data_IF_966792820250
#
_entry.id   IF_966792820250
#
_cell.length_a   1.000
_cell.length_b   1.000
_cell.length_c   1.000
_cell.angle_alpha   90.00
_cell.angle_beta   90.00
_cell.angle_gamma   90.00
#
_symmetry.space_group_name_H-M   'P 1'
#
loop_
_entity.id
_entity.type
_entity.pdbx_description
1 polymer ?
#
# COMPACT_ATOMS: atom_id res chain seq x y z
N UNK A 1 -9.32 10.11 5.24
CA UNK A 1 -10.13 9.75 4.61
C UNK A 1 -9.46 9.35 3.24
N UNK A 2 -8.83 10.27 2.43
CA UNK A 2 -8.27 10.10 1.10
C UNK A 2 -7.50 8.86 0.77
N UNK A 3 -6.51 8.17 1.93
CA UNK A 3 -5.79 7.24 2.00
C UNK A 3 -6.06 6.11 2.07
N UNK A 4 -7.02 5.96 3.32
CA UNK A 4 -8.13 5.08 3.61
C UNK A 4 -8.85 4.23 2.30
N UNK A 5 -9.53 5.21 1.53
CA UNK A 5 -10.28 4.89 0.26
C UNK A 5 -9.39 4.44 -0.22
N UNK A 6 -8.26 4.95 -0.77
CA UNK A 6 -7.32 4.31 -1.66
C UNK A 6 -6.43 2.94 -1.56
N UNK A 7 -6.59 2.68 -0.23
CA UNK A 7 -6.34 1.32 0.45
C UNK A 7 -7.72 0.16 -0.07
N UNK A 8 -8.19 0.89 -0.04
CA UNK A 8 -9.71 0.11 0.01
C UNK A 8 -9.92 -0.25 -1.55
N UNK A 9 -9.74 1.03 -2.40
CA UNK A 9 -9.73 0.44 -3.92
C UNK A 9 -8.56 -0.25 -4.36
N UNK A 10 -7.26 0.13 -4.22
CA UNK A 10 -6.09 -0.51 -4.46
C UNK A 10 -6.21 -2.25 -4.06
N UNK A 11 -6.63 -2.51 -3.13
CA UNK A 11 -7.06 -4.00 -2.29
C UNK A 11 -7.95 -4.76 -3.50
N UNK A 12 -8.69 -4.17 -4.12
CA UNK A 12 -9.75 -5.25 -5.42
C UNK A 12 -8.85 -5.05 -6.27
N UNK A 13 -7.44 -4.71 -6.71
CA UNK A 13 -6.63 -4.90 -7.74
C UNK A 13 -5.24 -5.10 -7.68
N UNK A 14 -5.36 -7.12 -6.99
CA UNK A 14 -4.23 -8.03 -6.84
C UNK A 14 -3.01 -7.76 -8.00
N UNK A 15 -3.37 -7.19 -9.12
CA UNK A 15 -2.27 -6.77 -9.93
C UNK A 15 -1.08 -5.22 -9.56
N UNK A 16 -2.12 -4.70 -9.10
CA UNK A 16 -1.19 -3.31 -8.54
C UNK A 16 0.08 -3.92 -7.41
N UNK A 17 -0.49 -4.96 -6.60
CA UNK A 17 0.73 -5.01 -5.28
C UNK A 17 0.89 -6.57 -5.27
N UNK A 18 0.27 -7.75 -5.60
CA UNK A 18 0.35 -9.09 -5.38
C UNK A 18 1.57 -9.48 -6.55
N UNK A 19 2.59 -9.80 -6.65
CA UNK A 19 3.63 -10.13 -7.16
C UNK A 19 3.35 -11.94 -8.12
N UNK A 20 2.61 -12.40 -7.28
CA UNK A 20 1.85 -13.56 -7.81
C UNK A 20 0.83 -13.63 -8.46
N UNK A 21 -0.06 -12.26 -8.62
CA UNK A 21 -1.03 -12.11 -9.68
C UNK A 21 0.01 -12.36 -11.32
N UNK A 22 -1.08 -13.21 -12.31
CA UNK A 22 -0.53 -13.54 -13.61
C UNK A 22 -0.31 -12.00 -14.22
N UNK A 23 -0.98 -11.19 -14.25
CA UNK A 23 -1.28 -9.67 -14.35
C UNK A 23 -0.36 -8.60 -13.82
N UNK A 24 0.23 -9.08 -13.00
CA UNK A 24 1.47 -8.40 -12.40
C UNK A 24 2.29 -7.43 -13.22
N UNK A 25 2.88 -8.28 -14.54
CA UNK A 25 3.61 -7.91 -15.01
C UNK A 25 3.06 -6.82 -16.08
N UNK A 26 1.95 -6.54 -16.39
CA UNK A 26 0.81 -6.46 -17.79
C UNK A 26 0.79 -4.63 -17.50
N UNK A 27 1.61 -4.03 -18.03
CA UNK A 27 1.53 -2.33 -17.99
C UNK A 27 0.35 -1.76 -18.54
N UNK A 28 -0.55 -2.35 -19.16
CA UNK A 28 -1.72 -2.10 -19.83
C UNK A 28 -2.76 -2.22 -18.24
N UNK A 29 -2.91 -3.47 -18.08
CA UNK A 29 -3.94 -3.62 -16.85
C UNK A 29 -3.35 -2.64 -16.06
N UNK A 30 -2.56 -2.72 -15.41
CA UNK A 30 -2.11 -1.58 -14.44
C UNK A 30 -2.26 -0.37 -14.38
N UNK A 31 -2.45 0.55 -15.59
CA UNK A 31 -2.69 1.74 -16.40
C UNK A 31 -4.08 1.99 -15.79
N UNK A 32 -4.97 0.71 -16.06
CA UNK A 32 -6.44 0.78 -16.50
C UNK A 32 -6.66 0.45 -15.28
N UNK A 33 -6.28 -0.01 -14.12
CA UNK A 33 -6.26 -0.37 -12.79
C UNK A 33 -6.33 1.21 -12.06
N UNK A 34 -5.75 2.09 -12.49
CA UNK A 34 -4.75 3.38 -11.80
C UNK A 34 -5.92 4.13 -12.11
N UNK A 35 -6.83 4.04 -13.48
CA UNK A 35 -7.42 5.38 -13.93
C UNK A 35 -8.81 5.02 -13.49
N UNK A 36 -9.15 3.57 -13.29
CA UNK A 36 -10.42 3.43 -12.38
C UNK A 36 -10.49 4.38 -11.31
N UNK A 37 -9.28 3.05 -10.19
CA UNK A 37 -9.23 4.33 -8.89
C UNK A 37 -9.57 5.95 -8.60
N UNK A 38 -8.40 6.57 -10.27
CA UNK A 38 -8.54 7.81 -9.93
C UNK A 38 -9.98 8.52 -10.23
N UNK A 39 -10.57 7.94 -11.33
CA UNK A 39 -12.51 8.40 -10.87
C UNK A 39 -12.91 8.16 -10.16
N UNK A 40 -12.72 7.09 -9.49
CA UNK A 40 -13.48 6.50 -7.94
C UNK A 40 -13.26 7.54 -6.88
N UNK A 41 -12.11 7.67 -7.07
CA UNK A 41 -11.20 9.26 -5.54
C UNK A 41 -11.64 10.46 -6.79
N UNK A 42 -11.72 10.47 -7.62
CA UNK A 42 -11.56 12.06 -8.14
C UNK A 42 -10.52 12.75 -7.89
N UNK A 43 -9.49 12.03 -8.31
CA UNK A 43 -7.91 12.40 -8.29
C UNK A 43 -7.20 11.98 -9.32
N UNK A 44 -5.86 12.41 -9.59
CA UNK A 44 -5.07 12.49 -10.61
C UNK A 44 -4.64 10.78 -10.53
N UNK A 45 -4.80 9.64 -11.48
CA UNK A 45 -3.60 8.73 -11.17
C UNK A 45 -2.56 8.64 -10.72
N UNK A 46 -1.82 9.55 -11.68
CA UNK A 46 -0.20 10.32 -10.37
C UNK A 46 -0.37 10.42 -9.39
N UNK A 47 -1.01 10.81 -8.80
CA UNK A 47 -1.44 11.49 -7.32
C UNK A 47 -1.94 10.19 -6.80
N UNK A 48 -2.80 9.49 -7.45
CA UNK A 48 -3.07 8.10 -6.65
C UNK A 48 -1.71 7.03 -6.44
N UNK A 49 -0.95 6.86 -7.47
CA UNK A 49 0.36 6.32 -7.39
C UNK A 49 1.58 6.71 -6.68
N UNK A 50 1.13 7.94 -6.47
CA UNK A 50 2.33 8.47 -5.29
C UNK A 50 1.84 8.70 -3.89
N UNK A 51 0.72 8.45 -3.54
CA UNK A 51 -0.05 7.94 -2.50
C UNK A 51 0.67 6.92 -2.35
N UNK A 52 0.33 5.30 -2.96
CA UNK A 52 0.33 4.57 -2.50
C UNK A 52 1.85 3.78 -2.43
N UNK A 53 2.53 4.52 -3.31
CA UNK A 53 4.14 4.33 -3.16
C UNK A 53 4.57 4.67 -1.78
N UNK A 54 4.14 5.82 -1.41
CA UNK A 54 4.08 6.45 0.04
C UNK A 54 3.85 5.62 1.17
N UNK A 55 2.57 5.29 0.85
CA UNK A 55 1.80 4.18 1.77
C UNK A 55 2.34 2.79 1.92
N UNK A 56 3.28 2.23 1.33
CA UNK A 56 3.90 1.23 0.99
C UNK A 56 5.21 0.81 1.82
N UNK A 57 6.10 2.38 1.19
CA UNK A 57 7.43 2.63 2.20
C UNK A 57 6.86 3.14 3.24
N UNK A 58 5.79 3.44 3.84
CA UNK A 58 5.76 3.70 5.62
C UNK A 58 5.64 2.22 5.80
N UNK A 59 4.45 1.32 5.46
CA UNK A 59 4.30 0.19 5.77
C UNK A 59 5.78 -1.04 5.97
N UNK A 60 6.69 -0.63 5.08
CA UNK A 60 7.82 -1.26 4.72
C UNK A 60 8.34 -1.25 6.44
N UNK A 61 8.67 0.42 6.66
CA UNK A 61 9.38 1.43 7.29
C UNK A 61 9.04 0.23 8.99
N UNK A 62 7.45 0.25 8.79
CA UNK A 62 7.14 -0.17 10.17
C UNK A 62 7.32 -1.29 10.50
N UNK A 63 7.24 -2.94 9.78
CA UNK A 63 7.39 -3.78 9.51
C UNK A 63 9.24 -4.00 9.81
N UNK A 64 9.75 -3.42 9.61
CA UNK A 64 11.61 -3.03 9.52
C UNK A 64 11.80 -2.78 11.22
N UNK A 65 10.89 -1.73 11.45
CA UNK A 65 11.17 -1.59 12.80
C UNK A 65 11.03 -2.51 14.02
N UNK A 66 9.48 -3.07 13.35
CA UNK A 66 9.44 -4.26 14.19
C UNK A 66 10.20 -5.47 14.55
N UNK A 67 10.53 -5.71 13.31
CA UNK A 67 11.61 -7.12 13.00
C UNK A 67 12.75 -6.29 13.56
N UNK A 68 13.80 -5.29 13.82
CA UNK A 68 15.02 -4.45 14.59
C UNK A 68 14.78 -4.65 16.18
N UNK A 69 13.26 -4.61 16.90
CA UNK A 69 13.31 -4.40 17.78
C UNK A 69 13.42 -5.56 19.02
N UNK A 70 14.37 -6.76 18.50
CA UNK A 70 14.77 -7.61 19.65
C UNK A 70 15.41 -7.04 20.59
N UNK A 71 16.34 -5.83 20.23
CA UNK A 71 17.20 -4.63 21.54
C UNK A 71 16.60 -3.79 22.15
N UNK A 72 16.36 -3.82 23.16
CA UNK A 72 16.01 -2.71 24.39
C UNK A 72 15.51 -1.54 23.45
N UNK A 73 14.44 -0.72 24.11
CA UNK A 73 14.55 0.73 24.86
C UNK A 73 12.98 1.25 23.95
N UNK A 74 12.57 2.22 25.02
CA UNK A 74 11.36 3.33 24.48
C UNK A 74 10.30 2.71 23.59
N UNK A 75 9.26 3.07 24.86
CA UNK A 75 7.52 3.12 25.02
C UNK A 75 6.65 3.92 24.08
N UNK A 76 6.80 3.68 22.57
CA UNK A 76 6.33 4.53 21.81
C UNK A 76 5.90 4.20 20.43
N UNK A 77 5.88 2.53 20.59
CA UNK A 77 4.67 1.89 19.47
C UNK A 77 3.36 2.52 19.07
N UNK A 78 3.82 3.86 18.86
CA UNK A 78 2.25 4.67 17.61
C UNK A 78 2.32 3.83 16.36
N UNK A 79 0.97 2.72 16.57
CA UNK A 79 0.85 1.37 16.02
C UNK A 79 0.53 2.83 14.27
N UNK A 80 1.14 2.30 13.29
CA UNK A 80 0.87 3.20 12.01
C UNK A 80 -0.70 3.18 12.05
N UNK A 81 -1.14 4.30 11.33
CA UNK A 81 -3.01 4.55 11.31
C UNK A 81 -3.22 3.80 10.49
N UNK A 82 -2.73 3.24 8.86
CA UNK A 82 -2.98 2.68 8.30
C UNK A 82 -2.38 0.99 8.68
N UNK A 83 -1.71 0.57 9.63
CA UNK A 83 -1.09 -0.85 9.60
C UNK A 83 -2.50 -1.75 9.54
N UNK A 84 -3.52 -1.48 10.30
CA UNK A 84 -4.34 -2.77 10.04
C UNK A 84 -5.19 -2.87 8.52
N UNK A 85 -5.03 -1.83 7.67
CA UNK A 85 -5.71 -1.43 6.58
C UNK A 85 -4.57 -1.95 5.26
N UNK A 86 -3.41 -1.81 5.62
CA UNK A 86 -2.39 -2.13 4.87
C UNK A 86 -2.23 -3.96 5.22
N UNK A 87 -2.96 -4.80 5.88
CA UNK A 87 -2.23 -5.93 6.34
C UNK A 87 -2.71 -7.17 5.45
N UNK A 88 -3.48 -6.54 4.54
CA UNK A 88 -3.15 -8.01 3.32
C UNK A 88 -2.01 -7.37 2.48
N UNK A 89 -1.35 -6.16 2.50
CA UNK A 89 -0.17 -6.13 1.48
C UNK A 89 0.86 -7.13 2.76
N UNK A 90 1.14 -7.96 1.83
CA UNK A 90 2.07 -9.57 2.39
C UNK A 90 3.07 -8.69 1.42
N UNK A 91 4.36 -7.75 2.49
CA UNK A 91 5.69 -7.76 1.68
C UNK A 91 6.46 -8.85 1.86
N UNK A 92 6.51 -9.88 0.94
CA UNK A 92 7.63 -10.78 1.25
C UNK A 92 8.65 -10.67 1.72
N UNK A 93 9.30 -10.66 3.19
CA UNK A 93 10.59 -10.28 3.73
C UNK A 93 11.42 -10.95 3.18
#
# INVERSE_FOLDING_TARGET
MLKEKLIEEVRKYPLLYDLRDPKYSDVHKKEKAWNEIAIVLSQPASECKKIWQNLREYHRRAIKKKATKSGQSANTNKKWQYETEMSFFITTL
#
